data_IF_355358763963
#
_entry.id   IF_355358763963
#
_cell.length_a   1.000
_cell.length_b   1.000
_cell.length_c   1.000
_cell.angle_alpha   90.00
_cell.angle_beta   90.00
_cell.angle_gamma   90.00
#
_symmetry.space_group_name_H-M   'P 1'
#
loop_
_entity.id
_entity.type
_entity.pdbx_description
1 polymer ?
#
# COMPACT_ATOMS: atom_id res chain seq x y z
N UNK A 1 12.67 -9.24 4.23
CA UNK A 1 11.35 -8.63 4.74
C UNK A 1 11.04 -9.17 5.48
N UNK A 2 10.39 -8.99 6.95
CA UNK A 2 10.39 -9.47 8.30
C UNK A 2 8.45 -9.92 7.63
N UNK A 3 8.14 -11.06 8.36
CA UNK A 3 6.81 -11.41 8.65
C UNK A 3 5.91 -10.31 8.84
N UNK A 4 6.75 -9.45 9.34
CA UNK A 4 5.93 -8.36 9.98
C UNK A 4 5.50 -6.98 8.61
N UNK A 5 6.23 -7.03 8.15
CA UNK A 5 5.88 -6.19 6.57
C UNK A 5 4.65 -6.38 6.38
N UNK A 6 4.41 -7.24 6.57
CA UNK A 6 2.86 -7.96 5.60
C UNK A 6 2.01 -7.87 6.46
N UNK A 7 2.06 -7.12 7.62
CA UNK A 7 0.54 -6.72 8.14
C UNK A 7 -0.04 -5.49 7.93
N UNK A 8 -1.02 -5.41 7.45
CA UNK A 8 -1.55 -3.83 6.73
C UNK A 8 -1.52 -2.86 8.42
N UNK A 9 -0.52 -2.12 7.79
CA UNK A 9 -0.36 -0.30 8.66
C UNK A 9 0.05 0.50 7.55
N UNK A 10 -0.57 1.86 7.87
CA UNK A 10 0.60 2.94 7.13
C UNK A 10 2.12 2.87 7.60
N UNK A 11 2.87 2.52 8.43
CA UNK A 11 3.61 2.44 8.51
C UNK A 11 4.37 1.40 7.61
N UNK A 12 3.85 0.11 7.75
CA UNK A 12 4.22 -1.09 6.79
C UNK A 12 4.10 -0.76 5.46
N UNK A 13 2.89 -0.29 4.86
CA UNK A 13 2.54 0.23 3.63
C UNK A 13 3.99 1.43 3.11
N UNK A 14 4.36 2.17 3.72
CA UNK A 14 5.10 3.29 3.27
C UNK A 14 6.89 2.75 3.93
N UNK A 15 6.97 1.62 4.74
CA UNK A 15 8.28 0.81 4.98
C UNK A 15 8.47 0.04 3.01
N UNK A 16 7.24 -0.33 2.76
CA UNK A 16 7.60 -1.14 1.77
C UNK A 16 7.88 -0.28 0.45
N UNK A 17 6.82 1.06 0.41
CA UNK A 17 6.83 1.52 -0.90
C UNK A 17 8.46 2.54 -0.84
N UNK A 18 8.90 2.39 0.27
CA UNK A 18 10.78 3.49 0.82
C UNK A 18 11.83 2.02 0.00
N UNK A 19 11.35 0.96 -0.03
CA UNK A 19 12.11 -0.22 -0.57
C UNK A 19 12.14 -0.83 -1.79
N UNK A 20 10.80 -0.72 -2.63
CA UNK A 20 10.45 -0.84 -3.96
C UNK A 20 10.53 0.47 -4.93
N UNK A 21 11.05 -0.50 -5.82
CA UNK A 21 10.64 0.99 -7.34
C UNK A 21 9.88 1.46 -7.46
N UNK A 22 9.63 2.49 -7.79
CA UNK A 22 8.71 3.09 -9.00
C UNK A 22 7.85 2.98 -10.07
N UNK A 23 7.45 1.59 -10.36
CA UNK A 23 7.00 1.06 -11.36
C UNK A 23 5.73 2.03 -12.02
N UNK A 24 5.82 2.40 -13.22
CA UNK A 24 4.20 3.23 -13.98
C UNK A 24 3.45 3.65 -13.56
N UNK A 25 4.27 4.79 -12.14
CA UNK A 25 3.42 4.91 -11.06
C UNK A 25 3.00 4.57 -10.17
N UNK A 26 3.17 3.23 -9.55
CA UNK A 26 3.27 2.87 -8.67
C UNK A 26 4.16 2.15 -7.92
N UNK A 27 4.12 1.91 -6.35
CA UNK A 27 4.96 0.96 -5.74
C UNK A 27 3.97 -0.07 -5.45
N UNK A 28 4.98 -1.06 -5.87
CA UNK A 28 4.31 -2.90 -6.08
C UNK A 28 4.26 -2.81 -4.34
N UNK A 29 3.42 -3.32 -3.70
CA UNK A 29 3.08 -3.82 -1.99
C UNK A 29 2.59 -5.04 -1.62
N UNK A 30 3.11 -5.65 -0.72
CA UNK A 30 2.00 -6.87 -0.32
C UNK A 30 1.71 -7.19 1.36
N UNK A 31 0.41 -7.29 1.47
CA UNK A 31 -0.35 -7.60 2.87
C UNK A 31 -0.68 -9.17 2.73
N UNK A 32 -1.02 -9.55 3.88
CA UNK A 32 -1.73 -10.61 4.15
C UNK A 32 -3.16 -9.91 4.13
N UNK A 33 -4.19 -10.68 3.67
CA UNK A 33 -5.58 -10.57 3.06
C UNK A 33 -6.66 -11.45 3.91
N UNK A 34 -7.90 -11.08 4.42
CA UNK A 34 -9.15 -11.26 4.54
C UNK A 34 -9.94 -12.27 3.94
N UNK A 35 -10.91 -12.95 3.69
CA UNK A 35 -11.31 -13.73 3.11
C UNK A 35 -12.14 -12.83 1.70
N UNK A 36 -12.38 -11.80 2.09
CA UNK A 36 -12.68 -10.62 0.73
C UNK A 36 -11.58 -9.79 0.28
N UNK A 37 -10.25 -10.48 0.22
CA UNK A 37 -9.03 -10.39 -0.25
C UNK A 37 -8.41 -8.55 0.36
N UNK A 38 -9.58 -7.86 1.42
CA UNK A 38 -8.84 -6.69 2.25
C UNK A 38 -7.48 -7.03 3.05
N UNK A 39 -6.46 -6.24 2.61
CA UNK A 39 -5.19 -5.61 3.66
C UNK A 39 -5.91 -6.04 4.81
N UNK A 40 -5.14 -7.52 5.59
CA UNK A 40 -5.08 -7.50 7.35
C UNK A 40 -4.50 -7.17 7.85
N UNK A 41 -4.88 -6.73 9.08
CA UNK A 41 -3.69 -6.08 10.57
C UNK A 41 -3.50 -7.39 11.25
N UNK A 42 -4.01 -8.77 10.91
CA UNK A 42 -3.67 -9.88 11.06
C UNK A 42 -3.02 -11.07 10.24
N UNK A 43 -2.40 -12.06 10.67
CA UNK A 43 -1.61 -13.09 10.10
C UNK A 43 -2.90 -13.92 9.11
N UNK A 44 -2.91 -14.27 8.17
CA UNK A 44 -3.87 -14.81 7.59
C UNK A 44 -3.44 -16.01 6.86
N UNK A 45 -3.58 -16.76 5.99
CA UNK A 45 -2.93 -17.84 5.10
C UNK A 45 -2.85 -17.30 3.67
N UNK A 46 -2.79 -16.34 3.50
CA UNK A 46 -2.56 -15.65 2.08
C UNK A 46 -2.12 -13.95 2.44
N UNK A 47 -1.34 -13.69 1.30
CA UNK A 47 -1.09 -12.83 0.75
C UNK A 47 -1.47 -11.67 -0.63
N UNK A 48 -1.70 -10.79 -0.60
CA UNK A 48 -1.91 -10.14 -2.29
C UNK A 48 -1.04 -9.41 -2.69
N UNK A 49 -1.29 -8.46 -3.47
CA UNK A 49 -0.05 -7.44 -4.02
C UNK A 49 -1.12 -6.73 -4.34
N UNK A 50 -0.50 -5.24 -3.88
CA UNK A 50 -1.23 -4.16 -3.76
C UNK A 50 -0.54 -2.58 -4.69
N UNK A 51 -0.98 -1.55 -5.46
CA UNK A 51 -0.48 -1.34 -6.04
C UNK A 51 -0.52 0.80 -5.79
N UNK A 52 0.38 0.86 -4.80
CA UNK A 52 0.27 2.43 -4.22
C UNK A 52 0.54 3.45 -5.32
N UNK A 53 -0.69 4.13 -5.50
CA UNK A 53 -0.21 5.22 -6.66
C UNK A 53 0.71 6.46 -5.11
N UNK A 54 1.81 7.17 -5.37
CA UNK A 54 2.69 7.81 -4.19
C UNK A 54 1.60 9.44 -4.06
N UNK A 55 1.15 9.85 -5.49
CA UNK A 55 0.15 11.17 -5.44
C UNK A 55 -1.36 10.84 -4.73
N UNK A 56 -1.52 11.49 -4.36
CA UNK A 56 -3.00 11.37 -3.56
C UNK A 56 -3.11 10.27 -2.94
N UNK A 57 -1.82 9.20 -2.79
CA UNK A 57 -2.44 8.42 -1.48
C UNK A 57 -3.32 7.37 -1.86
N UNK A 58 -3.48 6.60 -3.05
CA UNK A 58 -4.50 5.61 -3.31
C UNK A 58 -3.36 4.43 -3.17
N UNK A 59 -4.74 2.85 -2.82
CA UNK A 59 -3.79 1.95 -3.19
C UNK A 59 -4.89 1.07 -3.68
N UNK A 60 -4.18 0.68 -4.49
CA UNK A 60 -5.26 -0.50 -5.44
C UNK A 60 -4.87 -1.83 -5.42
N UNK A 61 -6.18 -2.72 -5.50
CA UNK A 61 -6.12 -3.67 -6.07
C UNK A 61 -5.04 -4.27 -7.46
N UNK A 62 -5.10 -5.53 -7.43
CA UNK A 62 -4.91 -6.47 -9.02
C UNK A 62 -5.68 -6.03 -9.94
N UNK A 63 -7.04 -5.58 -9.93
CA UNK A 63 -8.08 -5.50 -10.52
C UNK A 63 -8.11 -4.07 -10.72
N UNK A 64 -7.52 -3.05 -10.78
CA UNK A 64 -7.05 -1.43 -10.27
C UNK A 64 -8.11 -0.95 -9.56
N UNK A 65 -9.06 -1.92 -8.97
CA UNK A 65 -9.90 -1.34 -8.07
C UNK A 65 -9.69 -0.36 -6.90
N UNK A 66 -10.08 0.58 -6.28
CA UNK A 66 -10.10 1.41 -5.07
C UNK A 66 -9.83 0.39 -3.75
N UNK A 67 -9.03 0.26 -3.17
CA UNK A 67 -8.90 -0.69 -1.81
C UNK A 67 -8.86 0.68 -0.83
N UNK A 68 -7.73 1.41 -0.21
CA UNK A 68 -8.01 2.60 0.16
C UNK A 68 -7.60 3.59 -0.54
N UNK A 69 -8.32 4.71 0.07
CA UNK A 69 -7.77 6.10 -0.43
C UNK A 69 -7.28 6.84 0.87
N UNK A 70 -6.29 7.33 1.00
CA UNK A 70 -5.74 7.98 1.98
C UNK A 70 -4.83 9.16 1.80
N UNK A 71 -5.07 10.61 2.01
CA UNK A 71 -4.22 11.61 2.23
C UNK A 71 -2.66 11.53 2.73
N UNK A 72 -2.82 10.32 4.18
CA UNK A 72 -1.61 9.92 4.86
C UNK A 72 -0.34 9.23 3.95
N UNK A 73 -0.86 8.79 2.98
CA UNK A 73 0.11 8.21 2.36
C UNK A 73 0.63 8.62 1.16
N UNK A 74 0.04 10.02 0.83
CA UNK A 74 0.03 11.32 -0.29
C UNK A 74 1.61 11.76 -0.18
N UNK A 75 2.88 11.08 -0.92
CA UNK A 75 3.69 11.48 -0.51
C UNK A 75 4.01 13.28 -1.21
N UNK A 76 3.12 13.87 -1.95
CA UNK A 76 3.21 15.24 -2.62
C UNK A 76 2.55 15.97 -1.46
N UNK A 77 1.82 15.59 -0.28
CA UNK A 77 0.97 16.42 0.15
C UNK A 77 1.44 17.50 1.11
N UNK A 78 0.99 18.80 0.70
CA UNK A 78 1.91 20.31 0.66
C UNK A 78 2.71 20.93 -0.07
N UNK A 79 2.87 19.76 -1.10
CA UNK A 79 4.02 20.43 -2.03
C UNK A 79 2.84 21.30 -2.69
N UNK A 80 3.74 22.29 -3.28
CA UNK A 80 3.17 23.58 -3.55
C UNK A 80 2.21 24.69 -2.32
N UNK A 81 2.32 24.80 -1.43
CA UNK A 81 1.95 25.63 -0.63
C UNK A 81 2.84 26.25 -0.27
N UNK A 82 3.38 27.41 -0.97
CA UNK A 82 3.76 28.74 -0.31
C UNK A 82 2.97 29.45 0.63
#
# INVERSE_FOLDING_TARGET
>A
MSEELYYFSPENLLAQAQNVPLELGYHRVRFYVDEQGIPSKEKTSSTEEFFLSPSGGTLRDREMNIVIYSAKYDKYKGYGKA
#
